data_IF_784077713137
#
_entry.id   IF_784077713137
#
_cell.length_a   1.000
_cell.length_b   1.000
_cell.length_c   1.000
_cell.angle_alpha   90.00
_cell.angle_beta   90.00
_cell.angle_gamma   90.00
#
_symmetry.space_group_name_H-M   'P 1'
#
loop_
_entity.id
_entity.type
_entity.pdbx_description
1 polymer ?
#
# COMPACT_ATOMS: atom_id res chain seq x y z
N UNK A 1 29.26 7.80 15.98
CA UNK A 1 28.46 6.71 15.66
C UNK A 1 27.24 6.58 15.92
N UNK A 2 26.48 7.78 14.70
CA UNK A 2 24.56 7.48 15.63
C UNK A 2 24.32 6.11 15.69
N UNK A 3 24.14 5.51 16.73
CA UNK A 3 23.02 4.70 16.39
C UNK A 3 21.78 4.81 16.12
N UNK A 4 20.85 5.03 15.13
CA UNK A 4 19.61 5.21 14.98
C UNK A 4 19.44 3.94 15.58
N UNK A 5 18.64 4.21 16.57
CA UNK A 5 17.81 4.56 17.99
C UNK A 5 16.60 4.18 17.76
N UNK A 6 16.24 3.96 16.47
CA UNK A 6 14.70 3.84 16.07
C UNK A 6 14.02 2.65 16.20
N UNK A 7 12.41 2.55 16.48
CA UNK A 7 11.82 1.16 16.44
C UNK A 7 11.98 0.53 15.07
N UNK A 8 12.01 -0.22 14.32
CA UNK A 8 11.79 -0.69 13.23
C UNK A 8 10.01 -0.46 12.81
N UNK A 9 9.39 -0.26 11.99
CA UNK A 9 8.28 0.11 11.79
C UNK A 9 7.45 -1.30 10.76
N UNK A 10 8.74 -1.12 10.22
CA UNK A 10 7.72 -2.55 9.51
C UNK A 10 8.95 -1.91 7.95
N UNK A 11 8.33 -2.81 6.64
CA UNK A 11 9.43 -2.31 5.73
C UNK A 11 8.32 -1.92 4.02
N UNK A 12 9.19 -1.08 3.85
CA UNK A 12 8.73 0.20 2.47
C UNK A 12 8.37 -0.60 1.57
N UNK A 13 7.17 -1.01 0.68
CA UNK A 13 6.71 -1.46 -0.21
C UNK A 13 7.16 -0.79 -1.80
N UNK A 14 7.67 0.46 -1.29
CA UNK A 14 8.30 0.81 -2.56
C UNK A 14 10.19 0.61 -2.82
N UNK A 15 10.50 1.10 -1.71
CA UNK A 15 11.83 0.61 -2.18
C UNK A 15 12.54 -0.54 -1.20
N UNK A 16 11.48 -1.28 -0.66
CA UNK A 16 12.08 -2.55 0.10
C UNK A 16 13.00 -2.38 1.43
N UNK A 17 13.03 -1.24 1.53
CA UNK A 17 14.28 -1.00 3.00
C UNK A 17 13.36 -1.09 4.07
N UNK A 18 14.19 -1.36 5.00
CA UNK A 18 13.25 -0.99 6.32
C UNK A 18 13.04 0.00 6.87
N UNK A 19 11.49 0.41 7.59
CA UNK A 19 11.55 2.02 8.08
C UNK A 19 11.27 2.24 9.41
N UNK A 20 12.01 3.24 9.67
CA UNK A 20 12.35 3.40 10.98
C UNK A 20 11.27 4.38 11.60
N UNK A 21 11.27 4.54 12.90
CA UNK A 21 10.27 5.18 13.77
C UNK A 21 10.07 7.01 14.04
N UNK A 22 11.52 7.46 12.97
CA UNK A 22 11.35 8.87 13.05
C UNK A 22 10.94 8.86 11.88
N UNK A 23 11.56 7.75 10.50
CA UNK A 23 11.21 8.06 9.25
C UNK A 23 9.68 7.72 8.56
N UNK A 24 9.05 6.81 9.70
CA UNK A 24 7.62 6.52 8.76
C UNK A 24 6.60 7.66 8.94
N UNK A 25 5.66 6.94 7.79
CA UNK A 25 4.17 7.65 7.42
C UNK A 25 3.65 6.43 6.94
N UNK A 26 2.38 6.43 7.73
CA UNK A 26 1.20 5.45 6.86
C UNK A 26 0.53 5.90 5.36
N UNK A 27 0.53 4.85 4.58
CA UNK A 27 -0.29 5.50 3.83
C UNK A 27 -1.72 5.50 3.83
N UNK A 28 -2.91 5.61 2.81
CA UNK A 28 -3.95 5.53 2.82
C UNK A 28 -4.91 4.37 2.91
N UNK A 29 -4.05 3.09 2.77
CA UNK A 29 -4.19 1.69 2.48
C UNK A 29 -3.57 1.30 4.42
N UNK A 30 -2.97 1.86 5.95
CA UNK A 30 -2.23 1.23 6.40
C UNK A 30 -0.54 0.51 6.37
N UNK A 31 0.01 1.07 5.15
CA UNK A 31 1.36 0.96 4.78
C UNK A 31 2.39 1.90 5.28
N UNK A 32 3.44 0.88 6.00
CA UNK A 32 4.53 1.57 6.72
C UNK A 32 5.42 2.12 5.24
N UNK A 33 5.45 3.48 5.00
CA UNK A 33 6.83 4.01 4.10
C UNK A 33 7.61 4.89 5.00
N UNK A 34 8.80 5.01 3.75
CA UNK A 34 9.76 5.99 4.29
C UNK A 34 8.90 7.84 3.76
N UNK A 35 8.98 8.77 4.75
CA UNK A 35 8.45 10.13 4.23
C UNK A 35 9.54 10.33 3.14
N UNK A 36 10.47 10.40 2.42
CA UNK A 36 10.97 10.52 1.17
C UNK A 36 10.54 9.18 -0.10
N UNK A 37 10.11 8.62 0.40
CA UNK A 37 9.32 7.51 -0.63
C UNK A 37 8.13 7.90 -0.53
N UNK A 38 7.53 8.54 0.34
CA UNK A 38 6.19 8.93 0.21
C UNK A 38 6.03 10.67 -0.84
N UNK A 39 6.81 11.53 -0.32
CA UNK A 39 6.77 12.89 -1.10
C UNK A 39 7.84 12.97 -2.11
N UNK A 40 8.49 11.60 -2.58
CA UNK A 40 8.91 11.53 -4.01
C UNK A 40 8.00 11.90 -5.00
N UNK A 41 8.49 13.04 -6.01
CA UNK A 41 7.42 12.99 -6.96
C UNK A 41 7.86 12.37 -8.43
N UNK A 42 9.06 11.58 -8.63
CA UNK A 42 9.17 11.16 -9.69
C UNK A 42 9.99 9.98 -9.08
N UNK A 43 9.72 8.73 -9.01
CA UNK A 43 10.52 7.57 -8.67
C UNK A 43 9.47 6.56 -9.44
N UNK A 44 9.43 5.84 -10.33
CA UNK A 44 8.77 4.62 -11.20
C UNK A 44 9.16 3.46 -10.01
N UNK A 45 9.22 3.05 -8.83
CA UNK A 45 9.09 2.17 -7.72
C UNK A 45 7.61 2.87 -7.16
N UNK A 46 7.54 4.18 -7.06
CA UNK A 46 6.42 4.50 -6.63
C UNK A 46 5.17 4.19 -7.20
N UNK A 47 5.52 4.42 -8.34
CA UNK A 47 4.02 4.18 -9.39
C UNK A 47 3.57 3.30 -9.71
N UNK A 48 4.55 2.03 -9.56
CA UNK A 48 4.67 0.55 -9.09
C UNK A 48 3.51 0.28 -8.30
N UNK A 49 4.04 0.83 -7.14
CA UNK A 49 3.21 0.53 -6.33
C UNK A 49 2.03 1.16 -5.96
N UNK A 50 1.82 2.06 -6.68
CA UNK A 50 0.20 3.08 -7.07
C UNK A 50 -0.22 2.06 -7.63
N UNK A 51 0.07 1.87 -9.21
CA UNK A 51 -0.82 0.36 -9.76
C UNK A 51 -0.99 -0.75 -8.73
N UNK A 52 -0.54 -1.45 -8.13
CA UNK A 52 0.03 -2.80 -7.22
C UNK A 52 -1.51 -2.25 -6.59
N UNK A 53 -1.85 -1.40 -5.74
CA UNK A 53 -2.38 -0.63 -4.86
C UNK A 53 -3.69 -0.69 -5.32
N UNK A 54 -3.75 -0.22 -6.77
CA UNK A 54 -5.39 -0.51 -7.82
C UNK A 54 -5.44 -1.25 -8.17
N UNK A 55 -4.70 -2.02 -8.59
CA UNK A 55 -4.94 -3.79 -9.22
C UNK A 55 -5.10 -5.03 -7.96
N UNK A 56 -4.73 -4.53 -6.64
CA UNK A 56 -5.90 -4.92 -5.75
C UNK A 56 -7.08 -4.55 -5.05
N UNK A 57 -7.33 -3.15 -5.51
CA UNK A 57 -8.57 -2.98 -5.35
C UNK A 57 -9.76 -3.02 -5.92
N UNK A 58 -9.00 -3.35 -7.60
CA UNK A 58 -10.08 -3.85 -8.95
C UNK A 58 -10.20 -5.50 -8.53
N UNK A 59 -9.01 -6.25 -8.07
CA UNK A 59 -9.48 -7.65 -7.84
C UNK A 59 -10.58 -7.94 -6.89
N UNK A 60 -10.09 -7.18 -5.63
CA UNK A 60 -11.50 -7.47 -4.48
C UNK A 60 -12.80 -6.71 -4.98
N UNK A 61 -13.19 -6.13 -5.75
CA UNK A 61 -14.02 -5.51 -6.49
C UNK A 61 -14.52 -6.87 -7.04
N UNK A 62 -13.86 -6.93 -7.66
CA UNK A 62 -14.28 -8.80 -8.44
C UNK A 62 -14.27 -9.28 -8.29
N UNK A 63 -14.02 -10.23 -7.02
CA UNK A 63 -13.87 -11.08 -6.16
C UNK A 63 -15.83 -11.13 -5.99
N UNK A 64 -15.71 -9.65 -5.20
CA UNK A 64 -17.15 -9.13 -4.34
C UNK A 64 -18.19 -9.42 -5.37
N UNK A 65 -18.31 -8.64 -6.34
CA UNK A 65 -19.06 -8.95 -7.24
C UNK A 65 -19.42 -10.32 -7.77
N UNK A 66 -18.58 -11.18 -8.40
CA UNK A 66 -18.61 -12.68 -8.42
C UNK A 66 -19.53 -13.47 -7.42
N UNK A 67 -19.25 -13.00 -5.90
CA UNK A 67 -19.22 -13.73 -5.08
C UNK A 67 -21.24 -13.29 -4.94
N UNK A 68 -21.45 -12.11 -5.46
CA UNK A 68 -22.83 -11.17 -4.84
C UNK A 68 -23.47 -12.32 -6.67
N UNK A 69 -23.10 -12.11 -7.64
CA UNK A 69 -23.57 -13.48 -9.06
C UNK A 69 -24.25 -14.51 -8.39
N UNK A 70 -22.78 -15.07 -7.74
CA UNK A 70 -22.98 -16.11 -7.45
C UNK A 70 -23.93 -16.85 -6.14
N UNK A 71 -24.36 -15.69 -5.32
CA UNK A 71 -25.61 -16.00 -4.22
C UNK A 71 -26.46 -15.68 -4.56
N UNK A 72 -26.93 -15.10 -6.04
CA UNK A 72 -28.18 -14.33 -6.46
C UNK A 72 -28.83 -13.29 -6.16
N UNK A 73 -27.43 -12.07 -5.38
CA UNK A 73 -28.28 -10.81 -4.52
C UNK A 73 -28.32 -9.66 -5.70
N UNK A 74 -27.58 -9.90 -7.66
CA UNK A 74 -28.08 -8.85 -8.22
C UNK A 74 -29.30 -8.52 -8.31
N UNK A 75 -30.08 -7.39 -7.59
CA UNK A 75 -30.87 -7.08 -8.05
C UNK A 75 -30.69 -6.27 -9.38
N UNK A 76 -31.23 -6.69 -10.11
CA UNK A 76 -31.40 -6.06 -11.90
C UNK A 76 -32.56 -4.73 -10.94
N UNK A 77 -31.48 -3.81 -11.10
CA UNK A 77 -32.31 -2.39 -11.24
C UNK A 77 -32.59 -2.63 -12.61
#
# INVERSE_FOLDING_TARGET
MDMASGCIMGQCPICEEWVYEDEVILDQHDNTLHKSCFHSRNNDKKIIYQLQQELLKAEKRIEELEKQIRNGQLALF
#
